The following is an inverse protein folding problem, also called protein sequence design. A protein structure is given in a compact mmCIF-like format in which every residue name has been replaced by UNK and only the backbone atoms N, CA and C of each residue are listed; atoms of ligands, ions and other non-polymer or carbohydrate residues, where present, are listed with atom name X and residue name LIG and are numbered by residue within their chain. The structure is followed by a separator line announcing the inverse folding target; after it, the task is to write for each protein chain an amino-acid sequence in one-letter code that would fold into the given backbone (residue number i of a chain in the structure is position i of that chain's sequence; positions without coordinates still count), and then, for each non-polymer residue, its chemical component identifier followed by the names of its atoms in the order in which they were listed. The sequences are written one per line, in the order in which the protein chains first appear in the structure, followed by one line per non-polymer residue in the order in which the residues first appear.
data_IF_476928980801
#
_entry.id   IF_476928980801
#
_cell.length_a   1.000
_cell.length_b   1.000
_cell.length_c   1.000
_cell.angle_alpha   90.00
_cell.angle_beta   90.00
_cell.angle_gamma   90.00
#
_symmetry.space_group_name_H-M   'P 1'
#
loop_
_entity.id
_entity.type
_entity.pdbx_description
1 polymer ?
#
# COMPACT_ATOMS: atom_id res chain seq x y z
N UNK A 1 9.37 8.88 -13.79
CA UNK A 1 9.27 8.15 -12.88
C UNK A 1 8.52 8.96 -11.98
N UNK A 2 8.03 8.28 -11.07
CA UNK A 2 7.15 9.26 -9.89
C UNK A 2 8.06 9.33 -8.25
N UNK A 3 8.67 7.85 -8.01
CA UNK A 3 9.24 7.96 -7.25
C UNK A 3 11.26 8.11 -7.30
N UNK A 4 11.89 8.41 -6.42
CA UNK A 4 13.24 8.16 -6.08
C UNK A 4 13.14 7.58 -5.27
N UNK A 5 14.21 6.32 -5.65
CA UNK A 5 14.53 5.00 -4.38
C UNK A 5 15.89 5.26 -4.52
N UNK A 6 16.22 5.43 -3.18
CA UNK A 6 17.62 5.16 -2.34
C UNK A 6 18.50 4.10 -2.36
N UNK A 7 19.65 4.42 -2.73
CA UNK A 7 20.60 3.21 -2.92
C UNK A 7 20.63 2.23 -1.67
N UNK A 8 20.03 3.01 -0.80
CA UNK A 8 19.76 1.49 0.82
C UNK A 8 18.07 0.94 -0.01
N UNK A 9 17.46 1.24 -0.55
CA UNK A 9 16.12 0.38 -0.92
C UNK A 9 16.76 -0.37 -2.45
N UNK A 10 17.24 -0.30 -3.17
CA UNK A 10 17.63 -0.73 -4.28
C UNK A 10 18.79 -2.12 -3.82
N UNK A 11 19.24 -1.52 -2.91
CA UNK A 11 20.47 -2.76 -2.56
C UNK A 11 20.13 -3.93 -1.37
N UNK A 12 19.54 -3.80 -0.21
CA UNK A 12 18.72 -4.08 0.78
C UNK A 12 17.11 -4.40 1.04
N UNK A 13 16.49 -3.58 0.56
CA UNK A 13 14.96 -3.91 0.54
C UNK A 13 14.49 -4.25 -0.87
N UNK A 14 14.52 -3.67 -2.01
CA UNK A 14 14.38 -4.51 -3.16
C UNK A 14 14.57 -5.69 -3.76
N UNK A 15 15.19 -6.52 -3.67
CA UNK A 15 15.33 -7.97 -3.71
C UNK A 15 15.03 -8.90 -2.79
N UNK A 16 14.11 -8.19 -2.22
CA UNK A 16 13.10 -9.28 -0.84
C UNK A 16 11.85 -8.69 -1.26
N UNK A 17 11.29 -7.59 -2.22
CA UNK A 17 10.48 -6.71 -1.95
C UNK A 17 9.56 -7.21 -3.15
N UNK A 18 8.10 -7.86 -3.27
CA UNK A 18 7.17 -8.17 -3.86
C UNK A 18 6.36 -6.56 -4.53
N UNK A 19 6.33 -6.07 -5.78
CA UNK A 19 5.94 -4.46 -6.00
C UNK A 19 4.63 -5.38 -5.98
N UNK A 20 3.09 -5.19 -5.30
CA UNK A 20 1.96 -4.80 -5.84
C UNK A 20 0.88 -4.43 -6.61
N UNK A 21 1.59 -4.25 -7.94
CA UNK A 21 0.73 -3.22 -9.09
C UNK A 21 -0.52 -3.70 -9.21
N UNK A 22 -1.18 -2.71 -9.75
CA UNK A 22 -2.33 -3.18 -10.69
C UNK A 22 -3.92 -4.08 -9.92
N UNK A 23 -3.78 -3.83 -8.93
CA UNK A 23 -4.57 -4.65 -7.95
C UNK A 23 -6.00 -3.95 -7.97
N UNK A 24 -6.84 -4.70 -8.40
CA UNK A 24 -8.19 -4.27 -8.54
C UNK A 24 -9.35 -5.48 -8.47
N UNK A 25 -10.47 -4.69 -7.61
CA UNK A 25 -11.60 -6.28 -7.55
C UNK A 25 -12.76 -5.48 -9.02
N UNK A 26 -12.71 -6.55 -9.72
CA UNK A 26 -14.18 -6.42 -10.72
C UNK A 26 -15.46 -5.74 -10.55
N UNK A 27 -15.46 -4.95 -11.17
CA UNK A 27 -17.11 -4.65 -10.86
C UNK A 27 -17.68 -5.38 -10.44
N UNK A 28 -18.47 -6.70 -11.05
CA UNK A 28 -18.99 -7.63 -10.42
C UNK A 28 -18.58 -7.85 -9.12
N UNK A 29 -17.82 -7.63 -8.17
CA UNK A 29 -17.58 -8.03 -7.03
C UNK A 29 -17.21 -6.76 -6.09
N UNK A 30 -17.02 -5.70 -6.58
CA UNK A 30 -17.47 -4.17 -5.85
C UNK A 30 -18.87 -3.81 -5.06
N UNK A 31 -18.58 -3.97 -3.83
CA UNK A 31 -19.34 -3.93 -2.63
C UNK A 31 -20.71 -3.23 -2.99
N UNK A 32 -20.88 -2.54 -3.80
CA UNK A 32 -22.24 -2.33 -3.94
C UNK A 32 -23.20 -2.56 -4.56
N UNK A 33 -22.72 -3.78 -5.38
CA UNK A 33 -23.58 -4.83 -6.29
C UNK A 33 -23.07 -6.66 -6.26
N UNK A 34 -22.39 -6.49 -5.31
CA UNK A 34 -21.98 -7.80 -5.24
C UNK A 34 -22.27 -8.71 -4.08
N UNK A 35 -22.99 -7.75 -3.23
CA UNK A 35 -23.74 -8.30 -1.83
C UNK A 35 -22.86 -8.52 -1.04
N UNK A 36 -22.57 -10.25 -0.29
CA UNK A 36 -22.44 -10.36 0.05
C UNK A 36 -20.85 -10.66 -0.07
N UNK A 37 -20.43 -11.63 -1.66
CA UNK A 37 -19.23 -11.92 -2.28
C UNK A 37 -18.54 -10.78 -2.32
N UNK A 38 -18.74 -9.53 -2.17
CA UNK A 38 -18.18 -8.26 -2.11
C UNK A 38 -17.07 -7.75 -1.20
N UNK A 39 -17.65 -8.25 -0.34
CA UNK A 39 -17.22 -8.22 1.13
C UNK A 39 -16.09 -8.93 1.61
N UNK A 40 -15.80 -9.94 0.71
CA UNK A 40 -14.38 -10.70 0.79
C UNK A 40 -13.34 -10.45 -0.25
N UNK A 41 -13.82 -9.86 -1.54
CA UNK A 41 -12.88 -10.13 -2.68
C UNK A 41 -11.79 -9.16 -1.80
N UNK A 42 -11.19 -8.18 -1.20
CA UNK A 42 -10.16 -7.53 -0.60
C UNK A 42 -9.40 -8.93 0.17
N UNK A 43 -10.41 -9.28 0.63
CA UNK A 43 -9.64 -10.34 2.03
C UNK A 43 -8.98 -11.79 1.06
N UNK A 44 -9.77 -12.14 0.07
CA UNK A 44 -9.23 -13.24 -0.91
C UNK A 44 -7.98 -12.62 -1.58
N UNK A 45 -7.87 -11.30 -1.80
CA UNK A 45 -6.40 -11.12 -2.50
C UNK A 45 -5.43 -10.96 -0.93
N UNK A 46 -5.76 -10.63 0.12
CA UNK A 46 -4.87 -10.92 1.05
C UNK A 46 -3.98 -12.12 1.39
N UNK A 47 -5.50 -13.26 1.11
CA UNK A 47 -4.87 -14.57 1.62
C UNK A 47 -4.31 -15.44 0.26
N UNK A 48 -4.48 -14.41 -1.36
CA UNK A 48 -2.94 -14.89 -1.75
C UNK A 48 -1.45 -14.12 -1.76
N UNK A 49 -1.64 -13.30 -0.97
CA UNK A 49 -0.54 -12.21 -1.10
C UNK A 49 0.27 -13.16 0.72
N UNK A 50 -0.82 -13.72 1.24
CA UNK A 50 -0.32 -14.54 2.50
C UNK A 50 0.23 -15.87 1.58
N UNK A 51 -0.18 -16.13 1.26
CA UNK A 51 0.45 -17.73 0.35
C UNK A 51 1.53 -17.46 -0.50
N UNK A 52 1.51 -16.35 -0.72
CA UNK A 52 2.87 -16.34 -1.65
C UNK A 52 4.33 -16.06 -0.65
N UNK A 53 4.26 -15.55 0.61
CA UNK A 53 4.57 -15.27 1.74
C UNK A 53 5.39 -16.70 1.76
N UNK A 54 4.68 -17.43 2.18
CA UNK A 54 4.83 -19.11 2.48
C UNK A 54 5.58 -19.70 1.20
N UNK A 55 5.03 -19.73 -0.01
CA UNK A 55 5.69 -20.82 -1.13
C UNK A 55 7.16 -19.68 -1.67
N UNK A 56 7.28 -18.50 -1.33
CA UNK A 56 8.61 -17.22 -1.41
C UNK A 56 9.14 -17.14 0.16
N UNK A 57 9.85 -17.84 0.58
CA UNK A 57 10.52 -17.61 1.74
C UNK A 57 11.32 -16.19 1.81
N UNK A 58 11.94 -15.78 0.76
CA UNK A 58 12.93 -15.09 0.51
C UNK A 58 12.44 -13.47 0.58
N UNK A 59 10.48 -14.04 0.30
CA UNK A 59 9.69 -11.72 0.35
C UNK A 59 10.24 -11.37 1.66
N UNK A 60 10.58 -10.47 1.99
CA UNK A 60 10.44 -9.87 3.14
C UNK A 60 9.62 -8.59 3.17
N UNK A 61 9.35 -8.32 2.23
CA UNK A 61 8.44 -6.76 1.47
C UNK A 61 8.08 -6.63 0.94
N UNK A 62 6.52 -6.39 1.23
CA UNK A 62 5.74 -5.56 0.31
C UNK A 62 5.44 -4.42 -0.35
N UNK A 63 5.88 -3.85 -1.42
CA UNK A 63 5.58 -2.54 -2.00
C UNK A 63 4.69 -2.34 -2.55
N UNK A 64 3.48 -1.49 -2.48
CA UNK A 64 2.56 -1.15 -3.20
C UNK A 64 1.98 0.54 -3.13
N UNK A 65 1.07 1.03 -3.62
CA UNK A 65 0.84 2.24 -3.98
C UNK A 65 -0.81 2.44 -3.80
N UNK A 66 -1.12 3.23 -2.99
CA UNK A 66 -2.21 3.80 -2.78
C UNK A 66 -2.84 4.77 -3.61
N UNK A 67 -3.95 4.34 -4.35
CA UNK A 67 -4.75 5.45 -5.36
C UNK A 67 -5.61 5.97 -4.88
N UNK A 68 -5.65 8.02 -4.63
CA UNK A 68 -6.83 8.05 -4.72
C UNK A 68 -6.78 9.23 -5.80
N UNK A 69 -8.45 9.17 -5.93
CA UNK A 69 -8.63 10.07 -7.33
C UNK A 69 -8.91 11.03 -7.09
N UNK A 70 -8.71 12.85 -8.01
CA UNK A 70 -9.37 13.79 -7.60
C UNK A 70 -10.40 14.16 -7.21
N UNK A 71 -11.67 13.72 -7.86
CA UNK A 71 -12.87 13.09 -6.99
C UNK A 71 -12.74 13.01 -5.80
N UNK A 72 -12.21 12.67 -5.05
CA UNK A 72 -12.19 12.49 -3.36
C UNK A 72 -12.16 13.90 -2.83
N UNK A 73 -12.99 14.20 -1.89
CA UNK A 73 -12.83 14.93 -1.07
C UNK A 73 -11.49 16.00 -0.66
N UNK A 74 -11.19 17.11 -1.15
CA UNK A 74 -9.58 17.79 -1.18
C UNK A 74 -9.29 17.39 0.50
N UNK A 75 -9.88 18.10 1.45
CA UNK A 75 -9.88 18.01 2.59
C UNK A 75 -9.83 16.73 3.44
N UNK A 76 -10.56 15.57 2.79
CA UNK A 76 -10.97 14.64 3.38
C UNK A 76 -9.37 13.90 2.85
N UNK A 77 -8.97 13.59 1.53
CA UNK A 77 -7.60 13.75 1.08
C UNK A 77 -6.32 14.43 1.89
N UNK A 78 -6.36 15.26 2.43
CA UNK A 78 -5.29 15.79 3.25
C UNK A 78 -5.52 15.34 4.22
N UNK A 79 -6.49 15.17 5.23
CA UNK A 79 -6.63 14.66 6.75
C UNK A 79 -6.19 13.17 6.87
N UNK A 80 -5.96 12.53 5.47
CA UNK A 80 -5.62 10.98 5.41
C UNK A 80 -4.57 11.21 5.24
N UNK A 81 -3.81 11.85 4.68
CA UNK A 81 -2.49 12.11 3.83
C UNK A 81 -1.23 12.48 5.42
N UNK A 82 -2.24 13.69 5.90
CA UNK A 82 -1.03 13.75 7.15
C UNK A 82 -1.44 13.03 8.26
N UNK A 83 -2.23 12.37 8.22
CA UNK A 83 -2.31 10.98 9.27
C UNK A 83 -1.92 10.07 9.15
N UNK A 84 -1.46 9.54 7.95
CA UNK A 84 -0.65 8.71 7.63
C UNK A 84 0.77 9.40 7.35
N UNK A 85 1.43 10.03 7.32
CA UNK A 85 2.61 10.80 7.59
C UNK A 85 2.86 10.96 8.81
N UNK A 86 1.89 11.61 9.99
CA UNK A 86 2.11 11.62 11.16
C UNK A 86 2.37 10.24 12.02
N UNK A 87 2.04 9.13 11.13
CA UNK A 87 2.13 7.74 12.33
C UNK A 87 2.75 6.65 11.15
N UNK A 88 3.20 6.76 10.12
CA UNK A 88 3.58 5.94 9.65
C UNK A 88 4.86 6.46 8.32
N UNK A 89 4.93 7.54 9.14
CA UNK A 89 6.68 8.25 8.16
C UNK A 89 8.12 7.19 7.92
N UNK A 90 8.21 6.98 6.62
CA UNK A 90 9.78 6.77 6.94
C UNK A 90 10.65 7.57 7.10
N UNK A 91 11.46 7.39 8.32
CA UNK A 91 12.02 7.98 8.79
C UNK A 91 13.89 7.95 8.30
N UNK A 92 13.95 6.95 7.34
CA UNK A 92 15.10 6.49 6.86
C UNK A 92 15.02 7.62 5.26
N UNK A 93 14.29 7.94 4.73
CA UNK A 93 13.94 8.36 3.09
C UNK A 93 14.15 7.36 2.18
N UNK A 94 13.50 6.06 2.50
CA UNK A 94 14.22 5.15 1.26
C UNK A 94 13.33 5.54 -0.17
N UNK A 95 12.03 5.80 0.19
CA UNK A 95 11.68 6.31 -1.10
C UNK A 95 10.70 7.89 -1.27
N UNK A 96 11.58 8.48 -1.91
CA UNK A 96 10.43 9.66 -1.55
C UNK A 96 9.85 10.04 -3.03
N UNK A 97 8.81 10.71 -3.06
CA UNK A 97 8.22 11.52 -4.27
C UNK A 97 8.91 12.26 -5.00
N UNK A 98 9.41 12.65 -6.36
CA UNK A 98 9.95 13.45 -7.19
C UNK A 98 9.46 14.50 -7.05
N UNK A 99 8.35 14.32 -7.32
CA UNK A 99 7.28 16.10 -7.27
C UNK A 99 6.31 16.06 -5.55
N UNK A 100 6.41 16.14 -4.79
CA UNK A 100 6.11 15.99 -3.46
C UNK A 100 4.40 16.39 -3.57
N UNK A 101 3.49 15.50 -3.41
CA UNK A 101 1.81 16.36 -2.98
C UNK A 101 1.76 17.67 -2.14
N UNK A 102 1.52 19.02 -2.74
CA UNK A 102 1.26 19.75 -1.30
C UNK A 102 -0.16 19.43 -0.94
N UNK A 103 -0.02 19.58 0.56
CA UNK A 103 -1.92 19.83 0.78
C UNK A 103 -2.54 21.19 0.88
N UNK A 104 -3.95 21.16 0.36
CA UNK A 104 -4.34 22.03 0.41
C UNK A 104 -4.75 22.76 1.87
N UNK A 105 -5.00 22.08 2.64
CA UNK A 105 -5.43 22.32 4.35
C UNK A 105 -4.18 22.47 5.05
N UNK A 106 -4.11 23.84 5.68
CA UNK A 106 -2.91 24.21 6.24
C UNK A 106 -2.31 23.17 7.02
N UNK A 107 -0.91 23.04 7.56
CA UNK A 107 -0.36 22.19 8.37
C UNK A 107 -0.68 22.37 9.61
N UNK A 108 -1.17 23.87 9.97
CA UNK A 108 -1.66 24.04 11.28
C UNK A 108 -3.47 23.74 12.11
N UNK A 109 -3.53 23.62 10.81
CA UNK A 109 -5.00 23.04 10.93
C UNK A 109 -5.17 21.62 11.20
N UNK A 110 -4.24 20.89 10.47
CA UNK A 110 -4.00 19.43 10.30
C UNK A 110 -3.39 19.07 11.54
N UNK A 111 -2.51 19.44 12.01
CA UNK A 111 -1.87 19.48 13.68
C UNK A 111 -2.35 19.71 15.16
N UNK A 112 -3.34 20.81 14.75
CA UNK A 112 -4.25 21.01 15.99
C UNK A 112 -5.65 19.60 15.92
N UNK A 113 -5.69 19.34 14.35
CA UNK A 113 -7.04 18.21 14.29
C UNK A 113 -6.52 16.99 14.82
N UNK A 114 -5.22 16.51 14.87
CA UNK A 114 -4.35 15.27 15.28
C UNK A 114 -3.22 15.65 16.12
N UNK A 115 -3.55 16.00 16.85
CA UNK A 115 -3.27 16.46 18.19
C UNK A 115 -3.08 15.18 19.51
N UNK A 116 -3.55 14.58 18.78
CA UNK A 116 -3.16 13.05 20.15
C UNK A 116 -2.03 12.07 19.78
N UNK A 117 -1.82 11.73 20.97
CA UNK A 117 -0.55 11.02 20.95
C UNK A 117 -0.30 9.61 20.25
N UNK A 118 -1.63 8.99 20.48
CA UNK A 118 -1.75 7.80 19.64
C UNK A 118 -2.98 7.54 18.73
N UNK A 119 -2.03 6.17 17.51
CA UNK A 119 -2.80 5.54 16.84
C UNK A 119 -4.03 5.90 16.55
N UNK A 120 -4.71 5.45 17.58
CA UNK A 120 -6.11 4.56 17.90
C UNK A 120 -7.08 6.33 18.38
N UNK A 121 -6.42 6.86 18.93
CA UNK A 121 -7.14 8.36 19.39
C UNK A 121 -7.18 9.34 17.80
N UNK A 122 -6.03 9.74 17.28
CA UNK A 122 -6.50 10.12 16.16
C UNK A 122 -6.90 9.59 14.92
N UNK A 123 -6.93 8.33 15.01
CA UNK A 123 -8.16 7.38 13.68
C UNK A 123 -9.24 7.52 14.05
N UNK A 124 -9.56 7.92 15.79
CA UNK A 124 -10.91 7.84 16.04
C UNK A 124 -11.27 9.44 15.21
N UNK A 125 -10.61 10.27 15.63
CA UNK A 125 -10.75 11.58 14.74
C UNK A 125 -10.67 11.73 13.36
N UNK A 126 -10.21 11.05 12.60
CA UNK A 126 -9.78 11.10 11.26
C UNK A 126 -11.25 10.37 11.06
N UNK A 127 -11.89 8.85 11.24
CA UNK A 127 -13.17 8.76 10.42
C UNK A 127 -14.07 9.28 10.96
N UNK A 128 -14.17 10.24 12.17
CA UNK A 128 -15.51 10.89 12.49
C UNK A 128 -15.40 12.33 11.43
N UNK A 129 -14.23 12.81 11.53
CA UNK A 129 -14.28 14.00 10.06
C UNK A 129 -14.72 13.88 9.11
N UNK A 130 -13.93 12.64 8.73
CA UNK A 130 -13.82 11.84 6.83
C UNK A 130 -15.43 11.35 6.87
N UNK A 131 -16.06 10.94 7.99
CA UNK A 131 -17.60 10.48 7.77
C UNK A 131 -18.40 12.23 7.77
N UNK A 132 -18.22 13.42 8.63
CA UNK A 132 -18.81 14.59 8.28
C UNK A 132 -19.11 15.15 7.15
N UNK A 133 -17.83 14.72 6.67
CA UNK A 133 -17.87 14.89 4.96
C UNK A 133 -18.88 14.21 3.66
N UNK A 134 -19.15 13.39 4.31
CA UNK A 134 -20.03 12.10 3.73
C UNK A 134 -19.57 11.15 3.17
N UNK A 135 -18.23 11.71 3.12
CA UNK A 135 -17.32 10.08 3.07
C UNK A 135 -16.88 8.90 3.63
N UNK A 136 -16.11 7.95 3.21
CA UNK A 136 -15.55 7.06 4.14
C UNK A 136 -13.58 7.02 3.69
N UNK A 137 -13.23 6.56 4.35
CA UNK A 137 -11.58 6.47 4.47
C UNK A 137 -11.72 5.36 3.51
N UNK A 138 -10.87 5.24 2.28
CA UNK A 138 -10.82 4.25 1.17
C UNK A 138 -10.63 2.47 1.57
N UNK A 139 -11.44 1.95 1.66
CA UNK A 139 -10.72 0.67 2.15
C UNK A 139 -9.64 0.14 1.70
N UNK A 140 -9.06 0.24 0.82
CA UNK A 140 -7.11 0.16 0.95
C UNK A 140 -6.43 0.57 1.50
N UNK A 141 -6.83 1.88 2.15
CA UNK A 141 -6.00 2.57 3.05
C UNK A 141 -6.08 2.01 4.39
N UNK A 142 -7.80 1.80 4.43
CA UNK A 142 -8.08 0.74 6.09
C UNK A 142 -7.41 -0.32 6.11
N UNK A 143 -7.67 -1.22 5.17
CA UNK A 143 -6.62 -2.45 4.96
C UNK A 143 -5.20 -2.50 4.95
N UNK A 144 -4.60 -1.73 4.42
CA UNK A 144 -3.15 -1.35 4.64
C UNK A 144 -2.63 -0.90 6.32
N UNK A 145 -3.58 0.36 6.73
CA UNK A 145 -3.35 0.77 8.24
C UNK A 145 -3.78 -0.09 9.37
N UNK A 146 -4.57 -1.36 8.83
CA UNK A 146 -4.89 -2.25 9.74
C UNK A 146 -3.93 -3.90 9.52
N UNK A 147 -3.11 -3.69 8.78
CA UNK A 147 -2.17 -5.06 8.59
C UNK A 147 -0.77 -5.06 8.98
N UNK A 148 -0.26 -3.45 9.46
CA UNK A 148 1.03 -3.77 10.11
C UNK A 148 1.28 -2.21 11.19
N UNK A 149 1.61 -2.13 12.00
CA UNK A 149 1.89 -0.86 12.88
C UNK A 149 2.82 -0.46 12.39
N UNK A 150 4.08 -1.14 11.63
CA UNK A 150 4.88 -0.55 11.15
C UNK A 150 5.57 -0.17 9.95
N UNK A 151 4.21 -0.12 9.08
CA UNK A 151 4.20 0.59 7.57
C UNK A 151 5.06 1.59 7.48
N UNK A 152 5.28 1.65 6.43
CA UNK A 152 6.22 2.83 6.18
C UNK A 152 5.48 3.53 5.10
N UNK A 153 4.77 5.07 4.81
CA UNK A 153 4.45 5.72 4.33
C UNK A 153 5.75 6.88 3.67
N UNK A 154 5.73 6.71 2.19
CA UNK A 154 6.96 7.57 1.39
C UNK A 154 6.59 8.93 0.66
N UNK A 155 5.09 8.90 1.27
CA UNK A 155 4.58 10.49 0.68
C UNK A 155 3.98 10.17 -0.41
N UNK A 156 3.12 11.07 -1.25
CA UNK A 156 1.77 11.30 -2.29
C UNK A 156 2.62 11.62 -3.50
N UNK A 157 2.74 11.47 -4.81
CA UNK A 157 3.31 11.87 -6.31
C UNK A 157 1.85 11.58 -7.27
N UNK A 158 1.61 12.89 -7.64
CA UNK A 158 0.66 12.90 -8.95
C UNK A 158 1.16 12.17 -10.01
N UNK A 159 0.30 10.94 -10.62
CA UNK A 159 0.09 10.61 -11.55
C UNK A 159 -0.45 10.78 -12.84
N UNK A 160 0.12 11.80 -13.95
CA UNK A 160 -0.07 12.65 -14.62
C UNK A 160 -0.42 11.53 -16.18
N UNK A 161 0.19 10.20 -15.84
CA UNK A 161 0.47 9.47 -17.28
C UNK A 161 -1.13 8.27 -16.51
N UNK A 162 -1.82 8.38 -15.74
CA UNK A 162 -2.99 7.91 -15.49
C UNK A 162 -4.40 8.55 -14.74
N UNK A 163 -4.58 9.91 -15.11
CA UNK A 163 -5.53 10.36 -14.75
C UNK A 163 -4.99 10.99 -13.95
N UNK A 164 -4.21 11.93 -13.68
CA UNK A 164 -3.91 12.85 -12.33
C UNK A 164 -4.07 12.11 -11.07
N UNK A 165 -4.30 10.90 -10.95
CA UNK A 165 -4.25 9.64 -9.71
C UNK A 165 -3.41 10.92 -8.72
N UNK A 166 -3.51 10.57 -7.13
CA UNK A 166 -2.27 11.16 -6.19
C UNK A 166 -2.14 9.26 -5.48
N UNK A 167 -0.92 9.39 -5.95
CA UNK A 167 -0.54 7.43 -6.02
C UNK A 167 0.33 8.06 -4.12
N UNK A 168 0.16 7.37 -3.42
CA UNK A 168 0.95 6.87 -1.92
C UNK A 168 1.59 5.87 -1.73
N UNK A 169 2.75 5.83 -1.62
CA UNK A 169 3.97 4.78 -2.05
C UNK A 169 4.03 4.48 -0.08
N UNK A 170 3.69 2.78 -0.15
CA UNK A 170 4.06 2.37 1.15
C UNK A 170 5.01 0.86 0.87
N UNK A 171 5.50 0.55 2.17
CA UNK A 171 5.74 -1.00 1.92
C UNK A 171 5.51 -1.13 3.15
N UNK A 172 5.52 -2.61 3.39
CA UNK A 172 4.89 -3.38 4.91
C UNK A 172 6.29 -4.60 4.69
N UNK A 173 6.55 -4.51 6.23
CA UNK A 173 7.25 -5.66 6.70
C UNK A 173 6.49 -7.10 6.60
N UNK A 174 6.65 -8.26 6.40
CA UNK A 174 6.10 -8.98 6.32
C UNK A 174 6.13 -10.11 7.67
N UNK A 175 7.82 -9.59 8.04
CA UNK A 175 7.35 -10.33 9.63
C UNK A 175 6.72 -9.44 10.68
N UNK A 176 6.15 -7.75 10.44
CA UNK A 176 5.80 -7.35 11.35
C UNK A 176 4.22 -6.77 10.78
N UNK A 177 3.46 -7.77 10.22
CA UNK A 177 2.38 -8.02 9.93
C UNK A 177 1.79 -8.81 11.27
N UNK A 178 0.63 -7.50 11.76
CA UNK A 178 0.06 -8.61 12.70
C UNK A 178 -0.61 -9.84 13.07
N UNK A 179 -0.49 -10.09 14.43
CA UNK A 179 -0.77 -11.80 14.52
C UNK A 179 -2.22 -12.34 14.31
N UNK A 180 -3.14 -11.55 14.43
CA UNK A 180 -4.32 -11.80 13.91
C UNK A 180 -4.69 -11.81 12.31
N UNK A 181 -4.04 -11.14 12.21
CA UNK A 181 -4.04 -10.99 9.92
C UNK A 181 -3.05 -12.16 9.70
N UNK A 182 -1.79 -12.19 10.59
CA UNK A 182 -0.93 -13.61 9.88
C UNK A 182 -1.90 -14.73 9.96
N UNK A 183 -2.45 -14.83 11.35
CA UNK A 183 -2.90 -16.48 11.57
C UNK A 183 -4.68 -16.47 10.56
N UNK A 184 -4.55 -15.16 9.90
CA UNK A 184 -5.77 -15.38 9.14
C UNK A 184 -5.87 -15.88 7.54
N UNK A 185 -4.87 -15.04 7.06
CA UNK A 185 -4.34 -14.33 5.72
C UNK A 185 -2.82 -15.91 5.61
N UNK A 186 -2.18 -16.60 6.38
CA UNK A 186 -0.81 -17.26 6.10
C UNK A 186 -1.25 -18.61 7.09
N UNK A 187 -1.34 -18.36 7.86
CA UNK A 187 -1.27 -19.93 8.93
C UNK A 187 -2.70 -20.83 8.65
N UNK A 188 -4.04 -20.09 7.81
CA UNK A 188 -4.80 -20.61 7.19
C UNK A 188 -4.76 -21.28 5.75
N UNK A 189 -3.83 -20.77 5.38
CA UNK A 189 -3.22 -21.27 3.92
C UNK A 189 -2.02 -22.72 4.65
N UNK A 190 -1.08 -22.38 4.70
CA UNK A 190 -0.22 -23.62 5.79
C UNK A 190 -1.18 -24.86 6.15
N UNK A 191 -1.99 -24.52 6.83
CA UNK A 191 -3.10 -26.02 6.77
C UNK A 191 -3.66 -26.38 6.18
N UNK A 192 -3.66 -25.77 5.23
CA UNK A 192 -5.51 -25.83 4.08
C UNK A 192 -4.27 -26.90 2.88
N UNK A 193 -2.76 -26.51 3.13
CA UNK A 193 -1.32 -26.58 1.89
C UNK A 193 -0.47 -27.28 2.59
N UNK A 194 -0.40 -28.43 3.30
CA UNK A 194 0.88 -28.81 3.94
C UNK A 194 1.83 -29.20 3.34
N UNK A 195 1.94 -29.51 1.75
CA UNK A 195 2.74 -29.71 1.32
C UNK A 195 3.37 -28.85 0.47
N UNK A 196 2.84 -27.18 0.90
CA UNK A 196 3.57 -25.76 0.05
C UNK A 196 4.80 -25.86 0.81
N UNK A 197 5.12 -26.11 2.05
CA UNK A 197 6.55 -25.55 2.90
C UNK A 197 7.50 -27.04 2.41
N UNK A 198 7.08 -27.61 1.85
CA UNK A 198 8.00 -28.82 0.97
C UNK A 198 8.27 -28.90 -0.15
N UNK A 199 7.71 -27.30 -1.14
CA UNK A 199 8.08 -27.01 -2.56
C UNK A 199 9.66 -26.71 -2.41
N UNK A 200 10.52 -26.94 -3.11
CA UNK A 200 11.83 -26.25 -3.15
C UNK A 200 11.58 -24.99 -4.13
N UNK A 201 12.22 -24.25 -3.55
CA UNK A 201 11.80 -22.51 -3.95
C UNK A 201 13.23 -22.52 -5.19
N UNK A 202 12.91 -23.09 -6.68
CA UNK A 202 13.44 -23.29 -7.69
C UNK A 202 13.53 -21.40 -8.18
N UNK A 203 14.16 -21.33 -7.35
CA UNK A 203 14.86 -19.81 -7.69
C UNK A 203 16.21 -19.37 -7.40
N UNK A 204 17.02 -20.26 -8.39
CA UNK A 204 18.40 -19.99 -8.93
C UNK A 204 17.75 -18.91 -10.03
N UNK A 205 17.12 -18.01 -10.56
CA UNK A 205 16.70 -17.42 -11.06
C UNK A 205 17.16 -16.33 -11.30
N UNK A 206 18.25 -15.65 -11.18
CA UNK A 206 18.71 -14.17 -11.09
C UNK A 206 17.97 -13.76 -11.88
N UNK A 207 16.84 -12.81 -11.35
CA UNK A 207 16.04 -11.56 -12.09
C UNK A 207 17.22 -10.61 -12.67
N UNK A 208 17.08 -10.90 -14.00
CA UNK A 208 17.88 -9.82 -14.50
C UNK A 208 16.97 -9.17 -15.05
N UNK A 209 16.79 -7.83 -14.71
CA UNK A 209 16.00 -6.68 -15.36
C UNK A 209 16.20 -6.36 -16.94
N UNK A 210 14.82 -6.92 -17.63
CA UNK A 210 15.14 -6.44 -18.99
C UNK A 210 15.24 -4.99 -19.12
N UNK A 211 16.23 -4.02 -19.34
CA UNK A 211 16.20 -2.93 -19.79
C UNK A 211 15.59 -2.89 -21.29
N UNK A 212 14.27 -2.05 -21.14
CA UNK A 212 13.87 -1.96 -22.59
C UNK A 212 14.52 -0.22 -22.74
N UNK A 213 15.32 -0.93 -23.65
CA UNK A 213 15.96 0.29 -24.40
C UNK A 213 15.08 0.73 -25.22
N UNK A 214 14.84 2.15 -25.12
CA UNK A 214 13.80 2.98 -26.17
C UNK A 214 14.14 2.77 -27.54
N UNK A 215 13.59 1.96 -28.51
CA UNK A 215 13.72 1.77 -29.74
C UNK A 215 13.33 3.19 -30.34
N UNK A 216 14.85 3.85 -31.32
CA UNK A 216 14.77 4.91 -32.07
C UNK A 216 13.88 4.72 -32.84
N UNK A 217 12.86 5.49 -33.23
CA UNK A 217 11.79 5.68 -34.42
C UNK A 217 12.08 5.73 -35.48
N UNK A 218 12.22 5.46 -36.43
CA UNK A 218 12.39 5.14 -37.97
C UNK A 218 11.39 6.33 -38.25
N UNK A 219 11.93 7.29 -38.75
CA UNK A 219 11.58 9.02 -39.50
C UNK A 219 10.95 8.03 -40.83
N UNK A 220 9.96 7.99 -41.11
CA UNK A 220 9.33 7.88 -42.75
C UNK A 220 7.73 8.46 -42.60
#
# INVERSE_FOLDING_TARGET
HMFHFSDAFIKEYLPQTIELGRSFVTLEYQSTRAGSKGLFALDNLWDGLGALTVVMPNVKYFFGKVTMYPSYHRRGRDMILYFLKKHFNDREELVTPMEPLILETSDEELRTLFCKDTFKEDYKILNTEIRKLGYNIPPLVNAYMSLSPTMRMFGTAINYEFGDVEETGILIAVDEILEDKRIRHIQTFIESHPDALKMPCESEGVFTPKVVTPQEGCCH
#
